data_IF_057561888585
#
_entry.id   IF_057561888585
#
_cell.length_a   1.000
_cell.length_b   1.000
_cell.length_c   1.000
_cell.angle_alpha   90.00
_cell.angle_beta   90.00
_cell.angle_gamma   90.00
#
_symmetry.space_group_name_H-M   'P 1'
#
loop_
_entity.id
_entity.type
_entity.pdbx_description
1 polymer ?
#
# COMPACT_ATOMS: atom_id res chain seq x y z
N UNK A 1 17.45 5.69 -17.07
CA UNK A 1 16.62 6.39 -15.74
C UNK A 1 15.06 5.16 -15.93
N UNK A 2 14.72 5.40 -14.62
CA UNK A 2 13.39 4.44 -14.28
C UNK A 2 12.15 5.27 -14.46
N UNK A 3 11.17 4.50 -15.49
CA UNK A 3 10.38 5.23 -15.49
C UNK A 3 8.97 4.51 -15.89
N UNK A 4 9.12 3.06 -15.62
CA UNK A 4 8.24 1.68 -15.21
C UNK A 4 8.52 1.43 -13.84
N UNK A 5 7.59 0.65 -13.78
CA UNK A 5 7.10 -0.87 -12.08
C UNK A 5 6.71 -1.78 -12.67
N UNK A 6 7.08 -2.99 -12.71
CA UNK A 6 5.81 -4.18 -13.06
C UNK A 6 6.07 -4.83 -11.96
N UNK A 7 4.92 -5.52 -11.47
CA UNK A 7 4.65 -6.03 -10.68
C UNK A 7 3.73 -7.81 -11.10
N UNK A 8 3.95 -8.59 -11.63
CA UNK A 8 3.24 -9.79 -11.72
C UNK A 8 2.94 -9.44 -13.44
N UNK A 9 1.06 -9.26 -13.13
CA UNK A 9 0.54 -8.75 -14.34
C UNK A 9 0.20 -7.25 -14.69
N UNK A 10 0.71 -6.79 -13.50
CA UNK A 10 0.35 -5.18 -13.74
C UNK A 10 2.12 -4.59 -13.84
N UNK A 11 1.68 -3.10 -15.11
CA UNK A 11 2.81 -2.56 -14.97
C UNK A 11 2.39 -0.88 -14.71
N UNK A 12 2.83 -0.37 -14.14
CA UNK A 12 2.77 1.32 -14.00
C UNK A 12 4.12 2.20 -15.01
N UNK A 13 3.67 2.95 -16.08
CA UNK A 13 4.38 3.75 -16.28
C UNK A 13 3.96 5.26 -15.72
N UNK A 14 5.31 5.68 -15.42
CA UNK A 14 5.27 7.34 -15.06
C UNK A 14 6.80 8.33 -15.95
N UNK A 15 6.21 9.51 -16.08
CA UNK A 15 6.51 9.99 -16.91
C UNK A 15 6.58 11.77 -16.04
N UNK A 16 7.50 12.60 -16.87
CA UNK A 16 7.94 13.96 -15.68
C UNK A 16 7.06 14.86 -16.73
N UNK A 17 6.43 15.21 -18.05
CA UNK A 17 6.08 15.26 -19.10
C UNK A 17 5.04 14.28 -19.59
N UNK A 18 3.98 15.01 -20.51
CA UNK A 18 3.16 14.54 -21.50
C UNK A 18 4.27 13.59 -22.32
N UNK A 19 4.54 14.48 -23.25
CA UNK A 19 5.61 13.98 -24.41
C UNK A 19 6.58 13.21 -23.88
N UNK A 20 7.09 13.47 -22.75
CA UNK A 20 7.82 11.83 -22.02
C UNK A 20 7.31 10.58 -22.39
N UNK A 21 5.98 10.53 -21.62
CA UNK A 21 5.47 9.86 -21.47
C UNK A 21 4.85 9.02 -22.32
N UNK A 22 4.71 9.66 -23.69
CA UNK A 22 4.25 8.89 -24.97
C UNK A 22 5.54 8.28 -25.41
N UNK A 23 6.42 8.33 -25.11
CA UNK A 23 7.58 7.53 -25.53
C UNK A 23 7.98 6.82 -24.81
N UNK A 24 7.80 6.74 -23.30
CA UNK A 24 7.48 5.94 -22.54
C UNK A 24 6.67 4.63 -22.18
N UNK A 25 5.45 5.22 -22.54
CA UNK A 25 4.19 4.07 -23.08
C UNK A 25 4.37 3.17 -24.77
N UNK A 26 5.12 3.72 -25.88
CA UNK A 26 5.57 3.16 -26.57
C UNK A 26 6.63 2.37 -26.54
N UNK A 27 7.72 2.45 -25.39
CA UNK A 27 8.48 1.67 -25.32
C UNK A 27 8.43 0.61 -24.43
N UNK A 28 7.27 0.72 -23.72
CA UNK A 28 7.13 -0.20 -23.00
C UNK A 28 5.88 -1.33 -23.91
N UNK A 29 4.58 -1.00 -24.64
CA UNK A 29 4.26 -1.29 -25.71
C UNK A 29 4.95 -2.32 -26.60
N UNK A 30 6.05 -1.97 -27.18
CA UNK A 30 6.87 -2.42 -28.14
C UNK A 30 7.79 -3.51 -27.18
N UNK A 31 8.39 -3.95 -26.10
CA UNK A 31 8.93 -4.60 -25.18
C UNK A 31 7.49 -5.60 -24.86
N UNK A 32 6.22 -5.47 -24.68
CA UNK A 32 5.33 -6.23 -24.50
C UNK A 32 5.24 -7.06 -26.14
N UNK A 33 5.05 -6.63 -26.77
CA UNK A 33 4.78 -7.13 -28.19
C UNK A 33 6.26 -7.76 -28.80
N UNK A 34 7.16 -7.27 -28.37
CA UNK A 34 8.51 -8.35 -28.77
C UNK A 34 8.49 -9.58 -27.56
N UNK A 35 7.56 -9.38 -26.52
CA UNK A 35 7.90 -10.38 -25.57
C UNK A 35 6.51 -11.70 -25.75
N UNK A 36 5.55 -11.31 -26.93
CA UNK A 36 4.37 -11.86 -27.20
C UNK A 36 3.23 -11.65 -25.37
N UNK A 37 3.70 -10.49 -24.79
CA UNK A 37 2.51 -9.99 -24.31
C UNK A 37 1.96 -9.15 -24.29
N UNK A 38 0.46 -9.98 -23.66
CA UNK A 38 -1.42 -9.14 -24.57
C UNK A 38 -1.54 -8.49 -22.83
N UNK A 39 -1.86 -7.35 -23.79
CA UNK A 39 -2.77 -6.54 -22.93
C UNK A 39 -4.01 -6.56 -22.68
N UNK A 40 -5.00 -6.45 -22.24
CA UNK A 40 -6.92 -5.78 -21.96
C UNK A 40 -6.65 -5.24 -21.92
N UNK A 41 -7.18 -4.41 -23.06
CA UNK A 41 -7.32 -2.82 -23.22
C UNK A 41 -8.26 -2.34 -22.01
N UNK A 42 -9.44 -3.07 -22.03
CA UNK A 42 -10.67 -3.31 -21.02
C UNK A 42 -10.01 -2.75 -19.52
N UNK A 43 -9.31 -3.34 -19.27
CA UNK A 43 -8.46 -2.93 -17.74
C UNK A 43 -7.35 -1.99 -17.74
N UNK A 44 -6.57 -1.51 -18.74
CA UNK A 44 -5.69 -0.15 -19.42
C UNK A 44 -6.62 0.90 -18.54
N UNK A 45 -5.70 1.45 -18.00
CA UNK A 45 -5.65 3.50 -17.75
C UNK A 45 -4.79 4.18 -18.40
N UNK A 46 -5.26 5.20 -18.92
CA UNK A 46 -3.99 5.62 -19.84
C UNK A 46 -4.13 7.60 -19.51
N UNK A 47 -2.95 7.37 -19.34
CA UNK A 47 -2.92 9.06 -19.28
C UNK A 47 -3.80 10.16 -18.32
N UNK A 48 -3.56 9.58 -17.04
CA UNK A 48 -3.95 10.08 -15.94
C UNK A 48 -3.06 10.46 -15.29
N UNK A 49 -3.54 11.91 -14.00
CA UNK A 49 -2.82 12.26 -13.19
C UNK A 49 -2.54 11.86 -12.16
N UNK A 50 -3.72 10.60 -11.61
CA UNK A 50 -3.32 9.06 -10.44
C UNK A 50 -4.15 8.39 -10.99
N UNK A 51 -3.75 7.17 -10.20
CA UNK A 51 -3.43 5.90 -11.00
C UNK A 51 -3.80 4.75 -9.65
N UNK A 52 -4.55 3.93 -9.43
CA UNK A 52 -4.45 2.71 -8.48
C UNK A 52 -3.54 2.12 -8.97
N UNK A 53 -2.32 1.23 -8.26
CA UNK A 53 -1.46 0.54 -7.91
C UNK A 53 -0.95 -0.60 -6.90
N UNK A 54 -1.73 -1.63 -7.05
CA UNK A 54 -1.03 -2.60 -5.70
C UNK A 54 -1.72 -2.39 -4.49
N UNK A 55 -2.81 -1.63 -4.42
CA UNK A 55 -3.56 -0.92 -3.01
C UNK A 55 -3.17 0.10 -3.00
N UNK A 56 -1.94 0.87 -3.86
CA UNK A 56 -1.61 2.46 -3.73
C UNK A 56 -2.15 3.12 -4.58
N UNK A 57 -2.06 4.63 -4.80
CA UNK A 57 -2.74 5.51 -5.21
C UNK A 57 -1.32 6.21 -5.75
N UNK A 58 -1.13 5.92 -6.97
CA UNK A 58 0.35 7.38 -7.43
C UNK A 58 -0.12 8.12 -7.64
N UNK A 59 0.12 9.41 -7.15
CA UNK A 59 0.21 10.72 -8.01
C UNK A 59 0.90 11.69 -8.34
N UNK A 60 1.18 11.68 -9.92
CA UNK A 60 1.93 13.21 -10.36
C UNK A 60 2.03 14.36 -9.73
N UNK A 61 3.23 13.91 -9.47
CA UNK A 61 3.96 15.66 -8.76
C UNK A 61 3.85 15.31 -6.98
N UNK A 62 3.23 14.56 -6.61
CA UNK A 62 2.95 13.98 -5.25
C UNK A 62 3.49 13.01 -4.68
N UNK A 63 3.85 11.65 -5.31
CA UNK A 63 4.33 10.79 -5.19
C UNK A 63 3.27 9.86 -4.66
N UNK A 64 3.54 8.54 -4.26
CA UNK A 64 2.48 7.52 -3.46
C UNK A 64 1.44 7.35 -2.52
N UNK A 65 0.50 7.39 -2.01
CA UNK A 65 -0.71 6.99 -0.88
C UNK A 65 -1.16 5.68 -1.08
N UNK A 66 -1.32 5.78 0.51
CA UNK A 66 -2.50 4.29 0.39
C UNK A 66 -3.77 4.59 -0.35
N UNK A 67 -4.33 3.56 -1.04
CA UNK A 67 -5.63 3.94 -1.57
C UNK A 67 -6.67 4.30 -0.68
N UNK A 68 -7.77 4.73 -0.79
CA UNK A 68 -9.16 5.66 -0.47
C UNK A 68 -9.80 3.99 0.63
N UNK A 69 -10.07 3.01 -0.25
CA UNK A 69 -10.58 1.68 0.59
C UNK A 69 -9.88 0.99 0.97
N UNK A 70 -8.55 0.93 1.40
CA UNK A 70 -7.51 0.46 2.50
C UNK A 70 -7.61 1.28 3.55
N UNK A 71 -7.54 3.13 3.45
CA UNK A 71 -7.87 3.51 4.56
C UNK A 71 -8.73 4.12 5.08
N UNK A 72 -9.84 3.45 4.43
CA UNK A 72 -11.54 3.62 5.25
C UNK A 72 -11.68 2.20 5.82
N UNK A 73 -11.44 1.05 5.18
CA UNK A 73 -10.93 0.26 6.10
C UNK A 73 -10.25 -0.07 7.49
N UNK A 74 -8.70 1.02 7.36
CA UNK A 74 -8.58 1.15 8.74
C UNK A 74 -9.07 2.11 9.50
N UNK A 75 -9.79 3.26 9.02
CA UNK A 75 -10.29 3.94 10.08
C UNK A 75 -11.55 3.09 10.81
N UNK A 76 -12.31 2.32 9.98
CA UNK A 76 -13.54 1.71 10.09
C UNK A 76 -13.59 0.71 11.19
N UNK A 77 -12.06 0.16 11.38
CA UNK A 77 -11.02 -1.05 12.15
C UNK A 77 -11.54 -1.05 14.04
N UNK A 78 -12.16 -1.48 14.58
CA UNK A 78 -13.07 -1.35 15.76
C UNK A 78 -11.61 -2.16 16.44
N UNK A 79 -11.45 -1.61 18.15
CA UNK A 79 -10.65 -1.34 19.03
C UNK A 79 -10.20 -3.35 18.95
N UNK A 80 -9.36 -4.14 18.80
CA UNK A 80 -8.80 -5.78 19.45
C UNK A 80 -9.41 -5.80 20.56
N UNK A 81 -10.04 -6.62 20.75
CA UNK A 81 -10.75 -7.76 21.93
C UNK A 81 -9.80 -8.80 22.77
N UNK A 82 -9.27 -9.41 21.34
CA UNK A 82 -8.25 -10.42 22.08
C UNK A 82 -7.01 -10.84 21.27
N UNK A 83 -5.78 -11.89 21.24
CA UNK A 83 -4.88 -11.87 21.08
C UNK A 83 -5.55 -12.20 19.25
N UNK A 84 -5.81 -12.79 18.76
CA UNK A 84 -6.38 -13.28 17.55
C UNK A 84 -6.36 -11.73 16.53
N UNK A 85 -7.36 -11.20 17.25
CA UNK A 85 -7.52 -9.48 16.46
C UNK A 85 -6.53 -8.76 16.54
N UNK A 86 -5.76 -8.65 17.67
CA UNK A 86 -3.99 -7.73 17.36
C UNK A 86 -3.65 -8.51 16.53
N UNK A 87 -3.49 -9.70 16.29
CA UNK A 87 -2.61 -9.99 15.42
C UNK A 87 -2.93 -9.90 13.80
N UNK A 88 -4.54 -9.73 13.84
CA UNK A 88 -5.14 -9.70 12.67
C UNK A 88 -5.04 -8.02 12.05
N UNK A 89 -4.98 -7.41 13.08
CA UNK A 89 -4.93 -5.71 13.14
C UNK A 89 -3.12 -5.44 12.67
N UNK A 90 -2.51 -6.15 13.59
CA UNK A 90 -0.79 -5.37 13.52
C UNK A 90 -0.65 -6.33 11.71
N UNK A 91 -0.80 -7.37 11.00
CA UNK A 91 -0.77 -8.00 9.74
C UNK A 91 -1.09 -6.86 8.77
N UNK A 92 -2.37 -6.46 8.84
CA UNK A 92 -3.09 -5.62 8.13
C UNK A 92 -1.99 -4.23 8.23
N UNK A 93 -1.94 -3.72 8.86
CA UNK A 93 -1.29 -2.27 9.00
C UNK A 93 0.24 -1.91 8.81
N UNK A 94 0.91 -3.57 9.10
CA UNK A 94 2.41 -3.66 8.26
C UNK A 94 2.13 -3.19 6.94
N UNK A 95 1.39 -3.53 6.00
CA UNK A 95 1.22 -2.77 4.85
C UNK A 95 1.54 -1.53 4.78
N UNK A 96 1.16 -0.35 5.68
CA UNK A 96 1.21 0.90 5.38
C UNK A 96 2.49 1.17 6.47
N UNK A 97 3.17 0.53 6.87
CA UNK A 97 4.58 1.09 8.21
C UNK A 97 5.49 1.36 7.62
N UNK A 98 5.65 1.83 6.26
CA UNK A 98 6.67 2.37 5.37
C UNK A 98 6.21 4.49 5.17
N UNK A 99 4.68 4.08 5.27
CA UNK A 99 4.26 5.74 5.55
C UNK A 99 3.99 6.61 7.10
N UNK A 100 4.19 5.21 7.76
CA UNK A 100 4.19 5.39 9.55
C UNK A 100 5.26 5.85 10.37
N UNK A 101 5.67 7.19 10.14
CA UNK A 101 6.46 7.23 11.24
C UNK A 101 6.59 6.84 12.55
N UNK A 102 7.95 5.99 12.94
CA UNK A 102 7.97 5.18 14.68
C UNK A 102 7.27 4.10 14.28
N UNK A 103 6.92 3.70 13.18
CA UNK A 103 5.93 2.08 13.11
C UNK A 103 5.75 1.42 13.92
N UNK A 104 7.79 0.74 14.26
CA UNK A 104 7.94 -0.31 15.14
C UNK A 104 7.66 0.42 16.69
N UNK A 105 7.73 1.31 17.18
CA UNK A 105 8.48 1.74 18.15
C UNK A 105 6.66 2.23 18.83
N UNK A 106 5.42 2.40 17.58
CA UNK A 106 4.03 2.24 17.94
C UNK A 106 3.14 0.99 17.97
N UNK A 107 3.73 0.10 17.05
CA UNK A 107 3.46 -1.27 17.40
C UNK A 107 4.01 -1.91 17.89
N UNK A 108 4.84 -1.33 19.16
CA UNK A 108 5.45 -2.78 20.48
C UNK A 108 4.81 -2.86 21.23
N UNK A 109 3.66 -1.96 21.95
CA UNK A 109 2.56 -2.60 23.14
C UNK A 109 2.07 -3.72 22.35
N UNK A 110 1.08 -3.18 21.21
CA UNK A 110 0.35 -4.38 20.51
C UNK A 110 1.53 -5.87 20.40
N UNK A 111 2.25 -5.36 19.74
CA UNK A 111 3.55 -6.77 19.59
C UNK A 111 3.32 -7.62 20.90
N UNK A 112 3.35 -6.44 22.11
CA UNK A 112 4.00 -7.58 23.18
C UNK A 112 2.47 -8.48 23.54
N UNK A 113 1.90 -8.09 23.53
CA UNK A 113 0.24 -8.60 23.95
C UNK A 113 0.20 -10.28 22.60
N UNK A 114 0.64 -10.44 21.73
CA UNK A 114 1.04 -11.05 20.74
C UNK A 114 1.63 -12.77 21.27
N UNK A 115 2.68 -11.96 22.30
CA UNK A 115 3.86 -13.06 22.98
C UNK A 115 3.10 -14.67 23.79
N UNK A 116 3.75 -15.50 22.98
CA UNK A 116 3.20 -16.92 23.84
C UNK A 116 3.50 -16.52 25.45
N UNK A 117 2.15 -16.85 26.14
CA UNK A 117 2.42 -17.12 27.50
C UNK A 117 2.12 -15.82 28.48
N UNK A 118 2.09 -14.71 27.47
CA UNK A 118 1.27 -13.82 28.51
C UNK A 118 0.09 -13.97 28.41
N UNK A 119 -0.69 -13.39 29.93
CA UNK A 119 -2.57 -12.77 29.22
C UNK A 119 -2.53 -12.17 28.95
N UNK A 120 -3.70 -12.14 27.89
CA UNK A 120 -4.44 -10.95 27.21
C UNK A 120 -4.68 -9.99 28.31
N UNK A 121 -3.73 -8.23 28.32
CA UNK A 121 -4.62 -7.43 29.24
C UNK A 121 -4.51 -6.07 28.35
N UNK A 122 -5.68 -5.71 28.16
CA UNK A 122 -5.27 -4.11 27.39
C UNK A 122 -5.10 -3.00 28.41
N UNK A 123 -3.86 -2.64 28.35
CA UNK A 123 -3.45 -1.16 29.25
C UNK A 123 -3.63 -0.19 28.47
N UNK A 124 -3.57 0.82 29.11
CA UNK A 124 -3.27 2.34 28.66
C UNK A 124 -2.04 2.74 27.11
N UNK A 125 -1.07 1.23 27.55
CA UNK A 125 -0.49 1.88 26.56
C UNK A 125 -0.41 1.30 24.88
N UNK A 126 -1.22 0.15 25.28
CA UNK A 126 -1.74 -0.70 23.73
C UNK A 126 -3.13 0.36 23.44
N UNK A 127 -4.17 0.85 24.69
CA UNK A 127 -5.01 2.03 23.71
C UNK A 127 -4.04 3.00 22.97
N UNK A 128 -3.46 3.77 23.82
CA UNK A 128 -2.72 5.08 23.29
C UNK A 128 -1.33 4.49 21.65
N UNK A 129 -0.99 3.52 21.78
CA UNK A 129 -0.62 2.64 20.43
C UNK A 129 -1.72 2.39 19.70
N UNK A 130 -2.38 1.82 19.69
CA UNK A 130 -3.66 1.85 18.86
C UNK A 130 -4.71 2.95 18.59
N UNK A 131 -4.91 3.73 19.14
CA UNK A 131 -5.18 5.07 18.84
C UNK A 131 -4.10 6.08 17.85
N UNK A 132 -2.87 5.89 17.85
CA UNK A 132 -2.25 6.29 17.06
C UNK A 132 -1.47 6.03 15.97
N UNK A 133 -1.99 4.56 15.83
CA UNK A 133 -2.24 3.90 14.28
C UNK A 133 -3.04 3.57 13.42
N UNK A 134 -4.72 4.64 13.85
CA UNK A 134 -5.57 4.69 13.48
C UNK A 134 -5.92 6.18 12.98
#
# INVERSE_FOLDING_TARGET
EIFCFAYLDDIIIFSATPEEHDKHVTLVLEALEKAELHLKPSKCVWSVPEIEFLGFTAVAGKGIRMSDDKLQALREWKRPTNVREVRMFLGTINFCSKMMPHFADNAAPLNSLTKKGKVFEWNEECERSWSRMM
#
